data_IF_052110872156
#
_entry.id   IF_052110872156
#
_cell.length_a   1.000
_cell.length_b   1.000
_cell.length_c   1.000
_cell.angle_alpha   90.00
_cell.angle_beta   90.00
_cell.angle_gamma   90.00
#
_symmetry.space_group_name_H-M   'P 1'
#
loop_
_entity.id
_entity.type
_entity.pdbx_description
1 polymer ?
#
# COMPACT_ATOMS: atom_id res chain seq x y z
N UNK A 1 -30.81 -11.12 -28.53
CA UNK A 1 -31.01 -12.28 -27.63
C UNK A 1 -29.49 -11.44 -26.88
N UNK A 2 -28.35 -10.99 -27.58
CA UNK A 2 -26.76 -10.49 -26.84
C UNK A 2 -27.11 -9.84 -26.15
N UNK A 3 -27.88 -8.70 -26.55
CA UNK A 3 -28.30 -6.87 -25.86
C UNK A 3 -28.75 -7.46 -24.73
N UNK A 4 -29.83 -8.27 -24.06
CA UNK A 4 -30.64 -8.61 -23.28
C UNK A 4 -29.73 -9.64 -22.29
N UNK A 5 -28.62 -10.29 -22.92
CA UNK A 5 -27.67 -10.96 -21.79
C UNK A 5 -26.84 -10.00 -21.33
N UNK A 6 -26.38 -9.09 -22.08
CA UNK A 6 -25.53 -7.83 -21.72
C UNK A 6 -25.92 -6.97 -20.54
N UNK A 7 -27.42 -6.34 -20.96
CA UNK A 7 -27.80 -5.01 -20.22
C UNK A 7 -29.07 -5.50 -19.55
N UNK A 8 -29.49 -6.84 -19.48
CA UNK A 8 -30.51 -7.24 -18.37
C UNK A 8 -31.77 -7.04 -19.48
N UNK A 9 -33.42 -7.43 -18.91
CA UNK A 9 -34.31 -8.15 -19.80
C UNK A 9 -34.77 -6.87 -19.80
N UNK A 10 -34.67 -5.62 -19.41
CA UNK A 10 -35.45 -4.38 -19.55
C UNK A 10 -34.99 -3.90 -20.77
N UNK A 11 -36.34 -4.06 -21.68
CA UNK A 11 -36.54 -3.68 -23.36
C UNK A 11 -36.63 -1.98 -23.73
N UNK A 12 -37.02 -1.30 -21.79
CA UNK A 12 -37.14 0.29 -22.55
C UNK A 12 -36.03 0.73 -22.27
N UNK A 13 -34.65 0.25 -21.02
CA UNK A 13 -33.26 0.03 -20.88
C UNK A 13 -32.93 0.20 -22.37
N UNK A 14 -32.90 -0.78 -22.91
CA UNK A 14 -32.11 -1.35 -24.07
C UNK A 14 -32.38 -0.66 -25.16
N UNK A 15 -33.82 0.01 -25.13
CA UNK A 15 -34.56 1.16 -26.06
C UNK A 15 -33.52 2.08 -25.79
N UNK A 16 -33.25 2.92 -24.98
CA UNK A 16 -32.85 4.48 -23.93
C UNK A 16 -31.64 4.25 -24.21
N UNK A 17 -30.65 2.90 -24.84
CA UNK A 17 -28.61 2.69 -25.19
C UNK A 17 -28.57 3.55 -26.27
N UNK A 18 -29.73 2.99 -27.33
CA UNK A 18 -29.83 3.80 -28.79
C UNK A 18 -29.96 5.40 -29.04
N UNK A 19 -30.49 5.53 -28.52
CA UNK A 19 -31.40 7.31 -28.11
C UNK A 19 -29.96 8.03 -27.83
N UNK A 20 -29.33 8.43 -29.27
CA UNK A 20 -28.00 9.04 -29.15
C UNK A 20 -28.91 10.59 -29.21
N UNK A 21 -28.67 11.29 -28.30
CA UNK A 21 -29.36 12.94 -28.34
C UNK A 21 -30.28 13.79 -28.53
N UNK A 22 -31.79 13.02 -27.91
CA UNK A 22 -32.47 13.89 -27.55
C UNK A 22 -33.52 13.11 -25.95
N UNK A 23 -33.50 14.20 -25.14
CA UNK A 23 -34.04 13.91 -23.91
C UNK A 23 -35.54 13.70 -24.66
N UNK A 24 -36.00 12.96 -24.28
CA UNK A 24 -37.38 12.94 -24.59
C UNK A 24 -38.32 13.51 -24.11
N UNK A 25 -39.31 14.54 -24.43
CA UNK A 25 -40.29 14.87 -23.64
C UNK A 25 -41.12 13.66 -22.73
N UNK A 26 -40.92 12.75 -22.09
CA UNK A 26 -41.48 11.68 -21.61
C UNK A 26 -41.94 12.40 -20.07
N UNK A 27 -42.88 14.36 -20.53
CA UNK A 27 -43.49 14.05 -18.89
C UNK A 27 -44.59 13.53 -18.89
N UNK A 28 -45.29 12.69 -19.82
CA UNK A 28 -46.55 12.26 -19.91
C UNK A 28 -46.41 10.76 -19.51
N UNK A 29 -45.34 10.31 -18.78
CA UNK A 29 -45.31 9.16 -18.27
C UNK A 29 -44.20 8.56 -17.23
N UNK A 30 -44.73 9.55 -16.18
CA UNK A 30 -43.92 9.75 -14.92
C UNK A 30 -44.03 8.29 -14.03
N UNK A 31 -45.31 7.76 -13.97
CA UNK A 31 -45.28 6.17 -13.29
C UNK A 31 -44.41 5.40 -13.98
N UNK A 32 -44.85 5.11 -15.65
CA UNK A 32 -44.18 3.91 -16.11
C UNK A 32 -42.52 3.92 -15.82
N UNK A 33 -41.77 5.53 -15.85
CA UNK A 33 -40.65 5.70 -15.37
C UNK A 33 -40.03 5.04 -14.32
N UNK A 34 -41.15 5.78 -13.40
CA UNK A 34 -40.75 5.28 -12.02
C UNK A 34 -40.52 3.49 -11.29
N UNK A 35 -41.90 3.17 -12.18
CA UNK A 35 -41.77 1.37 -12.05
C UNK A 35 -40.49 1.28 -12.77
N UNK A 36 -40.47 1.58 -14.38
CA UNK A 36 -38.63 1.46 -14.94
C UNK A 36 -37.38 1.29 -14.14
N UNK A 37 -37.67 2.85 -13.23
CA UNK A 37 -36.52 3.03 -12.44
C UNK A 37 -36.13 1.97 -11.07
N UNK A 38 -37.22 1.44 -10.27
CA UNK A 38 -37.18 0.36 -9.52
C UNK A 38 -37.15 -0.93 -10.05
N UNK A 39 -37.66 -1.28 -11.17
CA UNK A 39 -37.10 -2.73 -11.89
C UNK A 39 -35.11 -2.52 -12.42
N UNK A 40 -35.44 -1.50 -12.67
CA UNK A 40 -33.45 -1.77 -12.86
C UNK A 40 -32.82 -1.59 -11.35
N UNK A 41 -33.43 -0.64 -10.52
CA UNK A 41 -32.85 -0.88 -9.00
C UNK A 41 -32.92 -1.83 -8.26
N UNK A 42 -33.45 -3.14 -8.75
CA UNK A 42 -33.69 -4.58 -8.11
C UNK A 42 -33.14 -5.02 -7.69
N UNK A 43 -32.41 -5.71 -6.63
CA UNK A 43 -31.67 -6.63 -6.67
C UNK A 43 -31.92 -7.80 -7.14
N UNK A 44 -32.46 -8.34 -8.06
CA UNK A 44 -32.04 -9.40 -8.80
C UNK A 44 -32.06 -9.11 -10.78
N UNK A 45 -32.21 -7.55 -11.01
CA UNK A 45 -31.56 -7.24 -11.91
C UNK A 45 -30.32 -7.98 -13.11
N UNK A 46 -29.32 -7.68 -11.95
CA UNK A 46 -27.69 -8.42 -12.56
C UNK A 46 -28.19 -9.68 -12.64
N UNK A 47 -29.22 -10.70 -12.26
CA UNK A 47 -29.12 -11.92 -11.87
C UNK A 47 -29.08 -12.76 -13.48
N UNK A 48 -27.89 -13.16 -13.77
CA UNK A 48 -27.66 -14.19 -15.30
C UNK A 48 -27.62 -12.83 -16.37
N UNK A 49 -26.81 -11.83 -15.91
CA UNK A 49 -26.36 -11.02 -16.99
C UNK A 49 -24.99 -10.80 -16.90
N UNK A 50 -24.34 -10.09 -17.67
CA UNK A 50 -22.77 -9.87 -17.65
C UNK A 50 -22.85 -8.46 -17.25
N UNK A 51 -23.62 -7.75 -16.72
CA UNK A 51 -23.08 -6.44 -15.17
C UNK A 51 -22.09 -7.17 -14.64
N UNK A 52 -20.98 -5.96 -14.19
CA UNK A 52 -19.88 -6.60 -13.39
C UNK A 52 -18.82 -7.45 -13.79
N UNK A 53 -19.23 -8.07 -14.85
CA UNK A 53 -18.40 -9.02 -15.46
C UNK A 53 -17.69 -8.46 -17.31
N UNK A 54 -18.56 -7.94 -18.01
CA UNK A 54 -18.66 -7.26 -19.36
C UNK A 54 -19.10 -6.00 -19.08
N UNK A 55 -20.38 -5.38 -18.30
CA UNK A 55 -20.61 -4.25 -18.52
C UNK A 55 -20.55 -3.35 -17.37
N UNK A 56 -19.93 -2.12 -17.10
CA UNK A 56 -20.73 -1.47 -15.70
C UNK A 56 -19.09 -1.56 -14.99
N UNK A 57 -18.95 -1.18 -13.37
CA UNK A 57 -18.02 -1.85 -12.95
C UNK A 57 -17.71 -2.96 -12.48
N UNK A 58 -16.36 -3.56 -13.05
CA UNK A 58 -16.11 -4.46 -12.78
C UNK A 58 -16.05 -5.14 -11.17
N UNK A 59 -16.61 -6.62 -11.26
CA UNK A 59 -16.76 -7.11 -10.58
C UNK A 59 -15.31 -8.10 -9.82
N UNK A 60 -15.41 -8.67 -8.71
CA UNK A 60 -13.99 -9.67 -7.98
C UNK A 60 -12.71 -8.73 -7.42
N UNK A 61 -12.65 -7.58 -7.36
CA UNK A 61 -11.79 -7.18 -6.46
C UNK A 61 -12.68 -5.89 -5.91
N UNK A 62 -11.83 -5.72 -4.49
CA UNK A 62 -12.59 -4.60 -3.45
C UNK A 62 -11.64 -3.10 -4.24
N UNK A 63 -11.14 -3.39 -5.28
CA UNK A 63 -10.36 -2.13 -6.12
C UNK A 63 -11.13 -1.87 -7.36
N UNK A 64 -12.35 -1.89 -7.74
CA UNK A 64 -12.89 -2.20 -8.84
C UNK A 64 -12.84 -0.50 -9.79
N UNK A 65 -12.27 0.21 -9.11
CA UNK A 65 -12.03 1.25 -10.26
C UNK A 65 -10.91 1.14 -11.09
N UNK A 66 -9.61 0.68 -10.40
CA UNK A 66 -8.27 0.07 -11.16
C UNK A 66 -8.56 -1.26 -11.90
N UNK A 67 -9.82 -2.01 -11.75
CA UNK A 67 -9.58 -3.27 -12.28
C UNK A 67 -10.42 -2.25 -13.83
N UNK A 68 -11.92 -1.78 -13.78
CA UNK A 68 -12.81 -0.86 -14.73
C UNK A 68 -11.80 -0.49 -15.40
N UNK A 69 -10.88 0.40 -14.87
CA UNK A 69 -9.78 1.44 -16.12
C UNK A 69 -9.15 0.47 -16.64
N UNK A 70 -8.79 -0.82 -16.10
CA UNK A 70 -7.60 -1.56 -17.22
C UNK A 70 -8.77 -2.48 -17.84
N UNK A 71 -9.53 -2.80 -18.07
CA UNK A 71 -10.45 -3.13 -18.82
C UNK A 71 -10.52 -2.10 -19.75
N UNK A 72 -11.76 -1.13 -19.19
CA UNK A 72 -11.45 0.04 -20.72
C UNK A 72 -10.48 -0.24 -21.47
N UNK A 73 -9.23 0.48 -20.89
CA UNK A 73 -7.80 0.29 -22.05
C UNK A 73 -7.99 -1.17 -22.61
N UNK A 74 -8.02 -2.36 -21.68
CA UNK A 74 -7.58 -3.23 -23.28
C UNK A 74 -8.62 -3.83 -24.07
N UNK A 75 -10.24 -2.89 -23.93
CA UNK A 75 -11.33 -2.31 -24.89
C UNK A 75 -10.63 -1.24 -25.61
N UNK A 76 -9.76 -0.75 -25.84
CA UNK A 76 -8.96 0.42 -26.88
C UNK A 76 -9.44 1.73 -26.32
N UNK A 77 -9.92 2.08 -25.46
CA UNK A 77 -10.51 3.21 -24.83
C UNK A 77 -8.62 3.99 -24.62
N UNK A 78 -8.87 5.13 -24.68
CA UNK A 78 -7.81 6.07 -24.18
C UNK A 78 -8.49 7.19 -23.00
N UNK A 79 -7.73 7.02 -21.83
CA UNK A 79 -7.91 7.97 -20.95
C UNK A 79 -7.49 9.17 -20.94
N UNK A 80 -7.58 10.40 -20.47
CA UNK A 80 -7.02 11.81 -20.47
C UNK A 80 -6.78 12.40 -19.11
N UNK A 81 -5.40 12.67 -18.58
CA UNK A 81 -5.14 12.96 -17.81
C UNK A 81 -4.99 14.94 -17.65
N UNK A 82 -6.00 15.38 -16.87
CA UNK A 82 -5.66 17.26 -17.03
C UNK A 82 -5.60 17.75 -15.33
N UNK A 83 -4.41 18.30 -15.98
CA UNK A 83 -3.87 19.15 -14.13
C UNK A 83 -4.11 20.13 -14.46
N UNK A 84 -4.88 21.17 -14.15
CA UNK A 84 -5.10 22.62 -14.06
C UNK A 84 -4.58 23.03 -12.51
N UNK A 85 -3.81 24.32 -12.99
CA UNK A 85 -3.03 24.87 -11.92
C UNK A 85 -3.55 25.29 -10.46
N UNK A 86 -5.08 25.33 -10.42
CA UNK A 86 -6.25 25.09 -9.49
C UNK A 86 -6.67 23.81 -9.12
N UNK A 87 -6.92 23.14 -8.32
CA UNK A 87 -7.24 22.05 -8.07
C UNK A 87 -9.11 22.44 -8.27
N UNK A 88 -9.49 21.63 -8.97
CA UNK A 88 -11.16 21.36 -9.29
C UNK A 88 -11.60 20.45 -8.29
N UNK A 89 -11.31 19.08 -7.92
CA UNK A 89 -11.83 18.69 -6.66
C UNK A 89 -11.29 18.54 -5.69
N UNK A 90 -11.70 19.20 -4.88
CA UNK A 90 -11.04 18.87 -3.32
C UNK A 90 -11.75 17.81 -2.61
N UNK A 91 -10.78 17.04 -1.28
CA UNK A 91 -11.32 15.59 -0.98
C UNK A 91 -10.92 15.52 0.20
N UNK A 92 -11.56 15.27 1.56
CA UNK A 92 -10.80 15.31 2.80
C UNK A 92 -9.85 13.82 2.97
N UNK A 93 -8.66 14.34 3.27
CA UNK A 93 -7.64 13.09 3.19
C UNK A 93 -7.71 12.49 4.70
N UNK A 94 -6.92 10.84 5.22
CA UNK A 94 -7.17 10.33 6.06
C UNK A 94 -6.28 11.02 7.31
N UNK A 95 -6.71 11.55 8.25
CA UNK A 95 -6.01 12.57 9.61
C UNK A 95 -5.75 11.62 10.20
N UNK A 96 -5.69 10.54 10.42
CA UNK A 96 -5.19 9.73 11.64
C UNK A 96 -4.46 8.17 10.53
N UNK A 97 -3.29 7.39 11.45
CA UNK A 97 -2.51 6.69 10.99
C UNK A 97 -2.88 5.45 10.86
N UNK A 98 -4.79 5.08 11.67
CA UNK A 98 -5.58 3.97 11.67
C UNK A 98 -6.14 3.64 10.32
N UNK A 99 -6.69 4.81 10.12
CA UNK A 99 -7.60 5.22 8.67
C UNK A 99 -6.52 4.58 7.88
N UNK A 100 -5.57 5.31 7.31
CA UNK A 100 -4.41 5.47 6.63
C UNK A 100 -4.08 4.23 6.34
N UNK A 101 -3.57 2.96 7.55
CA UNK A 101 -3.27 1.69 7.50
C UNK A 101 -4.31 0.89 6.78
N UNK A 102 -5.42 0.76 7.51
CA UNK A 102 -6.65 0.17 7.03
C UNK A 102 -6.83 0.31 5.43
N UNK A 103 -6.80 1.61 5.21
CA UNK A 103 -7.35 2.35 3.67
C UNK A 103 -6.18 1.51 2.60
N UNK A 104 -4.91 1.72 2.80
CA UNK A 104 -3.92 1.17 2.40
C UNK A 104 -4.07 -0.48 2.40
N UNK A 105 -3.95 -1.30 3.27
CA UNK A 105 -4.61 -2.31 3.25
C UNK A 105 -6.25 -2.80 2.58
N UNK A 106 -7.03 -2.03 2.61
CA UNK A 106 -7.84 -1.98 1.24
C UNK A 106 -7.30 -2.31 -0.36
N UNK A 107 -6.93 -1.18 -0.42
CA UNK A 107 -6.33 -1.14 -1.78
C UNK A 107 -4.79 -2.17 -2.37
N UNK A 108 -4.37 -2.08 -1.28
CA UNK A 108 -3.30 -3.62 -1.76
C UNK A 108 -3.72 -4.87 -1.84
N UNK A 109 -5.33 -5.10 -0.95
CA UNK A 109 -5.90 -6.38 -1.22
C UNK A 109 -6.46 -6.60 -2.85
N UNK A 110 -7.11 -5.18 -2.98
CA UNK A 110 -7.62 -5.75 -4.50
C UNK A 110 -6.75 -5.03 -5.57
N UNK A 111 -5.59 -4.53 -5.03
CA UNK A 111 -4.43 -4.49 -6.55
C UNK A 111 -4.37 -6.42 -6.34
N UNK A 112 -3.68 -6.92 -5.12
CA UNK A 112 -3.40 -8.43 -5.48
C UNK A 112 -4.58 -9.57 -5.85
N UNK A 113 -5.58 -8.76 -5.32
CA UNK A 113 -6.64 -9.50 -6.50
C UNK A 113 -6.47 -9.63 -7.62
N UNK A 114 -6.30 -8.52 -8.13
CA UNK A 114 -6.37 -8.95 -9.95
C UNK A 114 -5.15 -9.21 -10.22
N UNK A 115 -4.02 -8.73 -9.22
CA UNK A 115 -2.79 -9.31 -9.76
C UNK A 115 -2.67 -11.51 -9.92
N UNK A 116 -3.42 -11.54 -8.89
CA UNK A 116 -3.59 -13.33 -9.20
C UNK A 116 -5.40 -13.75 -9.49
N UNK A 117 -5.68 -12.76 -10.33
CA UNK A 117 -6.69 -13.06 -11.03
C UNK A 117 -6.61 -13.56 -12.89
N UNK A 118 -7.81 -14.24 -13.29
CA UNK A 118 -7.55 -14.33 -14.67
C UNK A 118 -7.18 -12.50 -15.58
N UNK A 119 -7.30 -11.08 -14.89
CA UNK A 119 -7.19 -10.29 -15.31
C UNK A 119 -5.77 -9.56 -15.09
N UNK A 120 -4.65 -10.15 -14.82
CA UNK A 120 -3.70 -10.22 -14.21
C UNK A 120 -2.91 -9.40 -15.34
N UNK A 121 -2.48 -7.73 -15.31
CA UNK A 121 -2.03 -7.07 -15.83
C UNK A 121 -0.95 -7.85 -17.43
N UNK A 122 0.34 -8.65 -16.43
CA UNK A 122 1.13 -9.22 -17.08
C UNK A 122 0.73 -10.39 -17.86
N UNK A 123 -0.53 -10.42 -18.03
CA UNK A 123 -0.56 -12.02 -18.85
C UNK A 123 -2.10 -11.60 -19.70
N UNK A 124 -2.77 -10.78 -19.16
CA UNK A 124 -3.79 -10.22 -19.75
C UNK A 124 -3.92 -9.10 -20.91
N UNK A 125 -3.01 -8.34 -20.36
CA UNK A 125 -2.74 -6.60 -20.84
C UNK A 125 -1.95 -6.46 -22.25
N UNK A 126 -0.69 -7.50 -22.01
CA UNK A 126 0.34 -7.37 -23.23
C UNK A 126 0.25 -6.80 -24.70
N UNK A 127 -1.34 -7.85 -25.40
CA UNK A 127 -1.92 -7.69 -26.35
C UNK A 127 -3.13 -7.03 -26.62
N UNK A 128 -3.41 -6.47 -25.30
CA UNK A 128 -5.01 -5.98 -25.50
C UNK A 128 -4.57 -4.19 -25.27
N UNK A 129 -3.99 -4.04 -24.29
CA UNK A 129 -4.01 -2.57 -24.08
C UNK A 129 -2.85 -1.75 -25.36
N UNK A 130 -3.33 -0.28 -24.96
CA UNK A 130 -2.49 0.21 -25.94
C UNK A 130 -1.20 0.09 -26.82
N UNK A 131 -0.79 0.22 -25.24
CA UNK A 131 0.88 0.06 -25.32
C UNK A 131 1.43 -1.51 -24.60
N UNK A 132 2.56 -2.00 -24.90
CA UNK A 132 2.99 -2.80 -23.56
C UNK A 132 3.18 -2.11 -22.83
N UNK A 133 4.14 -0.85 -22.92
CA UNK A 133 4.06 0.16 -21.23
C UNK A 133 2.78 0.32 -20.70
N UNK A 134 2.09 0.64 -21.48
CA UNK A 134 0.96 0.55 -20.25
C UNK A 134 0.31 -0.62 -19.56
N UNK A 135 0.72 -1.61 -20.41
CA UNK A 135 0.48 -3.12 -19.53
C UNK A 135 1.04 -3.21 -18.72
N UNK A 136 2.50 -2.77 -18.65
CA UNK A 136 3.63 -2.58 -17.70
C UNK A 136 3.47 -1.38 -16.57
N UNK A 137 2.39 -0.64 -16.65
CA UNK A 137 2.11 -0.16 -15.41
C UNK A 137 1.25 -0.01 -14.55
N UNK A 138 -0.32 -1.03 -15.45
CA UNK A 138 -0.72 -1.35 -14.67
C UNK A 138 -0.23 -2.82 -13.81
N UNK A 139 0.53 -3.50 -14.33
CA UNK A 139 1.26 -4.64 -13.83
C UNK A 139 1.87 -3.96 -12.37
N UNK A 140 3.19 -2.89 -12.56
CA UNK A 140 3.91 -2.67 -11.76
C UNK A 140 2.85 -1.90 -10.41
N UNK A 141 1.59 -1.73 -10.68
CA UNK A 141 0.62 -1.30 -9.94
C UNK A 141 0.03 -2.80 -8.74
N UNK A 142 -0.28 -3.46 -9.68
CA UNK A 142 -0.82 -4.37 -9.31
C UNK A 142 0.01 -5.55 -8.41
N UNK A 143 1.31 -5.18 -8.83
CA UNK A 143 2.41 -6.17 -8.14
C UNK A 143 3.24 -5.77 -6.98
N UNK A 144 3.21 -4.17 -7.04
CA UNK A 144 4.40 -3.88 -6.21
C UNK A 144 3.76 -4.29 -5.02
N UNK A 145 2.80 -4.29 -4.37
CA UNK A 145 2.53 -4.68 -2.75
C UNK A 145 3.23 -5.70 -2.19
N UNK A 146 3.17 -6.91 -3.14
CA UNK A 146 3.86 -7.98 -2.81
C UNK A 146 5.31 -7.64 -3.10
N UNK A 147 6.01 -7.53 -4.01
CA UNK A 147 7.35 -7.24 -4.39
C UNK A 147 7.91 -6.21 -3.42
N UNK A 148 6.89 -5.14 -2.64
CA UNK A 148 7.32 -4.73 -1.04
C UNK A 148 7.28 -5.59 -0.04
N UNK A 149 6.19 -5.89 0.49
CA UNK A 149 6.12 -6.22 1.68
C UNK A 149 7.24 -7.40 2.29
N UNK A 150 7.14 -8.54 0.68
CA UNK A 150 8.63 -9.97 1.18
C UNK A 150 9.99 -8.69 1.22
N UNK A 151 10.15 -8.75 0.15
CA UNK A 151 12.03 -7.81 0.29
C UNK A 151 12.18 -6.85 1.84
N UNK A 152 11.26 -6.29 1.70
CA UNK A 152 11.43 -5.09 3.03
C UNK A 152 10.91 -6.20 4.46
N UNK A 153 10.44 -7.30 4.73
CA UNK A 153 10.59 -7.69 5.63
C UNK A 153 11.62 -8.32 5.70
N UNK A 154 12.37 -8.93 4.36
CA UNK A 154 14.00 -10.13 4.67
C UNK A 154 15.12 -8.22 4.97
N UNK A 155 15.09 -7.23 5.06
CA UNK A 155 15.28 -5.98 4.76
C UNK A 155 15.89 -5.26 6.30
N UNK A 156 14.10 -5.56 6.93
CA UNK A 156 14.23 -5.20 8.25
C UNK A 156 15.15 -5.88 9.70
N UNK A 157 14.97 -7.27 8.77
CA UNK A 157 15.53 -8.52 10.53
C UNK A 157 16.75 -8.98 9.49
N UNK A 158 16.85 -9.25 8.41
CA UNK A 158 18.43 -10.46 7.86
C UNK A 158 19.53 -9.13 8.44
N UNK A 159 19.69 -8.09 7.82
CA UNK A 159 20.91 -7.51 8.16
C UNK A 159 20.96 -7.26 9.96
N UNK A 160 20.43 -6.79 10.68
CA UNK A 160 20.00 -6.59 11.93
C UNK A 160 20.57 -7.58 12.62
N UNK A 161 19.36 -9.01 12.43
CA UNK A 161 20.22 -10.51 13.12
C UNK A 161 21.56 -10.68 12.74
N UNK A 162 22.14 -10.59 11.22
CA UNK A 162 23.53 -10.78 11.21
C UNK A 162 24.51 -10.05 12.13
N UNK A 163 24.48 -8.61 11.85
CA UNK A 163 24.72 -7.62 12.75
C UNK A 163 24.83 -8.05 14.15
N UNK A 164 23.91 -8.32 14.91
CA UNK A 164 23.32 -8.85 16.13
C UNK A 164 24.47 -9.86 16.46
N UNK A 165 24.54 -11.34 15.65
CA UNK A 165 25.59 -12.36 15.73
C UNK A 165 26.95 -12.53 15.00
N UNK A 166 27.15 -10.97 14.88
CA UNK A 166 28.72 -10.97 13.86
C UNK A 166 29.08 -11.28 12.70
N UNK A 167 28.14 -11.56 11.86
CA UNK A 167 28.04 -11.71 10.68
C UNK A 167 28.32 -10.76 9.32
N UNK A 168 29.23 -10.76 8.99
CA UNK A 168 29.62 -9.72 7.76
C UNK A 168 28.71 -9.58 6.39
N UNK A 169 27.90 -9.24 6.09
CA UNK A 169 26.73 -9.13 5.15
C UNK A 169 26.99 -8.63 3.81
N UNK A 170 27.86 -7.60 4.25
CA UNK A 170 28.26 -6.50 3.05
C UNK A 170 29.76 -6.67 2.60
N UNK A 171 30.26 -6.15 1.67
CA UNK A 171 31.55 -6.30 1.62
C UNK A 171 32.13 -4.83 2.39
N UNK A 172 33.72 -5.43 2.90
CA UNK A 172 34.68 -4.36 3.58
C UNK A 172 34.52 -2.82 3.10
N UNK A 173 34.94 -2.48 3.81
CA UNK A 173 35.47 -0.65 3.01
C UNK A 173 36.57 -0.90 2.51
N UNK A 174 37.42 -1.39 3.00
CA UNK A 174 38.59 -2.02 2.33
C UNK A 174 38.46 -2.66 0.94
N UNK A 175 37.38 -3.17 0.48
CA UNK A 175 37.23 -3.99 -0.97
C UNK A 175 37.26 -3.36 -1.57
N UNK A 176 37.10 -3.63 -3.17
CA UNK A 176 37.00 -2.44 -4.21
C UNK A 176 35.37 -2.59 -4.77
N UNK A 177 34.63 -3.67 -4.32
CA UNK A 177 33.38 -3.93 -4.51
C UNK A 177 32.10 -2.84 -3.56
N UNK A 178 32.68 -2.13 -2.54
CA UNK A 178 32.21 -1.38 -1.39
C UNK A 178 31.85 -0.25 -2.45
N UNK A 179 32.57 0.31 -3.51
CA UNK A 179 32.15 1.63 -3.90
C UNK A 179 31.05 0.93 -4.56
N UNK A 180 30.49 -0.09 -5.08
CA UNK A 180 29.47 -0.45 -5.96
C UNK A 180 28.48 -0.25 -5.19
N UNK A 181 28.06 -1.03 -4.17
CA UNK A 181 27.40 -1.07 -3.05
C UNK A 181 26.49 0.25 -2.64
N UNK A 182 27.91 0.74 -2.17
CA UNK A 182 27.06 2.48 -1.89
C UNK A 182 27.06 3.42 -2.97
N UNK A 183 27.05 2.90 -4.43
CA UNK A 183 26.97 4.25 -5.43
C UNK A 183 25.50 3.63 -5.50
N UNK A 184 25.33 1.97 -5.39
CA UNK A 184 23.74 1.31 -6.12
C UNK A 184 22.66 2.47 -4.71
N UNK A 185 22.98 1.90 -3.49
CA UNK A 185 22.46 2.62 -2.29
C UNK A 185 22.10 4.26 -2.38
N UNK A 186 23.38 4.95 -2.52
CA UNK A 186 23.31 6.28 -2.32
C UNK A 186 22.21 6.84 -3.81
N UNK A 187 22.66 6.35 -4.68
CA UNK A 187 22.09 6.63 -6.22
C UNK A 187 20.36 6.81 -6.26
N UNK A 188 19.99 5.57 -5.41
CA UNK A 188 19.07 5.38 -5.44
C UNK A 188 18.10 6.14 -4.32
N UNK A 189 19.08 6.58 -3.84
CA UNK A 189 18.14 7.78 -2.23
C UNK A 189 18.21 9.22 -3.19
N UNK A 190 19.54 9.42 -3.56
CA UNK A 190 19.76 11.04 -4.38
C UNK A 190 18.52 10.92 -5.13
N UNK A 191 18.09 9.95 -6.24
CA UNK A 191 17.38 9.80 -7.39
C UNK A 191 15.73 10.00 -6.94
N UNK A 192 15.76 9.33 -5.77
CA UNK A 192 14.45 9.90 -4.75
C UNK A 192 13.76 11.08 -4.22
N UNK A 193 15.33 11.89 -3.84
CA UNK A 193 15.13 13.04 -3.23
C UNK A 193 15.01 13.93 -4.25
N UNK A 194 16.20 14.23 -5.31
CA UNK A 194 16.22 14.70 -6.34
C UNK A 194 14.21 14.76 -7.25
N UNK A 195 13.54 13.55 -7.29
CA UNK A 195 12.28 13.94 -7.61
C UNK A 195 11.22 15.04 -7.06
N UNK A 196 11.69 14.54 -5.32
CA UNK A 196 10.48 15.20 -4.37
C UNK A 196 10.95 16.63 -4.79
N UNK A 197 12.36 16.79 -4.48
CA UNK A 197 12.48 18.97 -4.47
C UNK A 197 12.49 19.35 -5.86
N UNK A 198 12.42 18.47 -7.10
CA UNK A 198 11.91 18.83 -8.49
C UNK A 198 10.86 18.96 -8.23
N UNK A 199 10.04 18.61 -7.73
CA UNK A 199 8.27 18.49 -8.00
C UNK A 199 8.04 19.56 -7.06
N UNK A 200 8.85 20.21 -6.08
CA UNK A 200 8.53 21.70 -5.08
C UNK A 200 7.79 21.16 -4.06
N UNK A 201 8.15 20.04 -3.61
CA UNK A 201 7.93 19.28 -2.33
C UNK A 201 9.68 19.53 -1.93
N UNK A 202 9.33 19.34 0.00
CA UNK A 202 10.09 19.28 0.99
C UNK A 202 11.29 18.62 1.18
N UNK A 203 12.38 18.51 1.67
CA UNK A 203 13.20 17.70 2.37
C UNK A 203 12.31 16.79 3.67
N UNK A 204 11.65 17.00 3.91
CA UNK A 204 10.79 16.75 4.87
C UNK A 204 9.53 15.67 4.41
N UNK A 205 9.10 16.05 2.98
CA UNK A 205 8.15 15.52 2.81
C UNK A 205 8.79 14.07 2.17
N UNK A 206 10.46 14.11 1.43
CA UNK A 206 10.81 13.02 1.15
C UNK A 206 11.35 12.23 2.52
N UNK A 207 11.87 12.49 3.44
CA UNK A 207 11.66 11.68 4.63
C UNK A 207 10.34 11.06 5.42
N UNK A 208 9.59 11.47 5.03
CA UNK A 208 7.75 11.28 5.36
C UNK A 208 7.88 10.06 4.38
N UNK A 209 7.96 10.36 3.00
CA UNK A 209 8.03 8.98 2.02
C UNK A 209 8.14 7.95 2.54
N UNK A 210 9.97 7.86 2.62
CA UNK A 210 10.75 7.05 2.93
C UNK A 210 10.26 6.61 4.13
N UNK A 211 9.74 7.23 5.29
CA UNK A 211 9.28 6.37 6.52
C UNK A 211 7.56 6.05 6.10
N UNK A 212 6.55 6.42 5.36
CA UNK A 212 5.55 5.68 4.88
C UNK A 212 5.43 4.49 4.13
N UNK A 213 6.49 4.63 3.27
CA UNK A 213 7.32 3.78 1.96
C UNK A 213 7.40 2.03 3.32
N UNK A 214 8.40 2.62 4.35
CA UNK A 214 8.45 0.76 5.16
C UNK A 214 7.08 0.81 6.03
N UNK A 215 6.58 1.78 6.59
CA UNK A 215 5.70 1.73 7.41
C UNK A 215 4.37 0.91 6.44
N UNK A 216 3.72 1.24 5.70
CA UNK A 216 3.12 0.09 4.44
C UNK A 216 3.64 -0.90 4.13
N UNK A 217 4.67 -1.06 3.88
CA UNK A 217 5.27 -2.11 3.42
C UNK A 217 5.67 -3.37 4.54
N UNK A 218 5.94 -2.73 5.60
CA UNK A 218 5.72 -4.46 6.91
C UNK A 218 4.22 -4.30 7.87
N UNK A 219 3.31 -3.59 7.31
CA UNK A 219 1.69 -3.73 7.36
C UNK A 219 1.08 -3.54 6.10
N UNK A 220 0.33 -2.80 5.54
CA UNK A 220 -0.61 -2.65 4.70
C UNK A 220 -0.30 -3.72 3.79
N UNK A 221 0.91 -3.58 2.86
CA UNK A 221 1.40 -4.50 1.31
C UNK A 221 1.14 -6.06 2.55
N UNK A 222 1.80 -6.07 3.55
CA UNK A 222 1.46 -7.73 4.06
C UNK A 222 0.23 -8.19 3.99
N UNK A 223 -0.09 -7.47 5.01
CA UNK A 223 -1.79 -7.78 5.49
C UNK A 223 -2.61 -8.26 4.33
N UNK A 224 -3.08 -6.71 2.99
CA UNK A 224 -3.89 -6.81 2.17
C UNK A 224 -3.11 -7.75 1.12
N UNK A 225 -1.92 -8.23 1.36
CA UNK A 225 -1.15 -9.55 0.30
C UNK A 225 -1.84 -10.51 0.70
N UNK A 226 -1.67 -10.88 2.00
CA UNK A 226 -2.02 -11.95 2.84
C UNK A 226 -3.21 -12.34 2.76
N UNK A 227 -4.48 -10.73 3.09
CA UNK A 227 -5.87 -11.10 2.84
C UNK A 227 -6.28 -12.15 1.15
N UNK A 228 -5.72 -11.19 0.59
CA UNK A 228 -5.77 -11.45 -0.81
C UNK A 228 -5.77 -13.08 -0.98
N UNK A 229 -4.61 -13.60 -1.19
CA UNK A 229 -4.17 -14.43 -0.78
C UNK A 229 -5.03 -15.89 0.01
N UNK A 230 -5.60 -15.63 0.97
CA UNK A 230 -6.71 -16.54 1.80
C UNK A 230 -7.92 -16.43 0.66
N UNK A 231 -8.19 -15.02 0.18
CA UNK A 231 -9.51 -14.88 -0.15
C UNK A 231 -9.61 -15.82 -0.81
N UNK A 232 -8.29 -15.99 -2.08
CA UNK A 232 -7.85 -16.77 -3.20
C UNK A 232 -8.03 -17.98 -3.21
N UNK A 233 -7.76 -18.77 -1.56
CA UNK A 233 -7.47 -20.02 -1.17
C UNK A 233 -9.14 -20.67 -0.17
N UNK A 234 -9.70 -19.59 -0.69
CA UNK A 234 -11.19 -19.70 0.31
C UNK A 234 -11.43 -20.04 1.54
N UNK A 235 -9.84 -19.72 2.31
CA UNK A 235 -9.90 -19.44 4.15
C UNK A 235 -10.33 -18.04 4.38
N UNK A 236 -10.73 -17.21 3.75
CA UNK A 236 -11.21 -16.34 4.34
C UNK A 236 -12.72 -15.94 3.16
N UNK A 237 -13.49 -14.95 4.36
CA UNK A 237 -14.89 -14.70 2.96
C UNK A 237 -13.58 -12.67 2.86
N UNK A 238 -14.59 -12.31 1.85
CA UNK A 238 -14.54 -10.71 0.97
C UNK A 238 -14.54 -9.88 2.15
N UNK A 239 -14.32 -9.52 2.77
CA UNK A 239 -14.18 -8.39 3.78
C UNK A 239 -13.84 -7.18 3.42
N UNK A 240 -15.03 -6.23 3.57
CA UNK A 240 -14.64 -4.54 3.67
C UNK A 240 -15.10 -3.80 4.79
N UNK A 241 -14.21 -2.70 4.95
CA UNK A 241 -14.37 -2.12 6.03
C UNK A 241 -14.21 -0.47 5.41
N UNK A 242 -15.39 0.37 5.22
CA UNK A 242 -15.12 1.40 4.74
C UNK A 242 -14.17 2.12 5.76
N UNK A 243 -13.32 3.40 5.46
CA UNK A 243 -12.14 4.25 5.99
C UNK A 243 -13.62 5.36 6.91
N UNK A 244 -13.40 5.53 7.88
CA UNK A 244 -13.85 6.46 8.74
C UNK A 244 -13.48 7.85 8.32
N UNK A 245 -14.72 8.72 8.08
CA UNK A 245 -14.41 9.87 7.96
C UNK A 245 -15.19 11.26 8.76
N UNK A 246 -15.45 10.40 9.90
CA UNK A 246 -15.56 11.08 11.04
C UNK A 246 -14.30 12.01 12.04
N UNK A 247 -14.24 13.24 11.86
CA UNK A 247 -12.80 14.16 12.21
C UNK A 247 -13.13 13.96 13.57
N UNK A 248 -12.38 13.21 14.40
CA UNK A 248 -11.88 14.19 16.25
C UNK A 248 -11.15 15.05 16.44
N UNK A 249 -11.23 15.73 16.78
CA UNK A 249 -10.93 16.97 17.00
C UNK A 249 -9.23 17.41 18.26
N UNK A 250 -8.87 15.94 18.78
CA UNK A 250 -7.86 15.48 19.12
C UNK A 250 -6.91 15.40 18.27
N UNK A 251 -7.19 14.47 17.50
CA UNK A 251 -6.77 13.98 16.05
C UNK A 251 -6.20 14.88 15.22
N UNK A 252 -7.32 15.35 14.59
CA UNK A 252 -7.22 17.01 14.33
C UNK A 252 -5.72 17.73 14.18
N UNK A 253 -5.93 17.92 15.74
CA UNK A 253 -5.26 18.77 16.48
C UNK A 253 -3.81 18.13 16.05
N UNK A 254 -3.21 16.96 16.67
CA UNK A 254 -2.13 15.69 15.98
C UNK A 254 -1.87 16.06 14.93
N UNK A 255 -2.55 15.79 13.75
CA UNK A 255 -2.38 15.94 12.50
C UNK A 255 -1.98 17.15 11.95
N UNK A 256 -2.68 18.48 12.20
CA UNK A 256 -2.11 20.00 11.89
C UNK A 256 -1.09 20.27 12.51
N UNK A 257 -0.25 19.76 13.79
CA UNK A 257 0.87 19.51 14.32
C UNK A 257 2.35 18.92 13.18
N UNK A 258 1.59 17.94 12.41
CA UNK A 258 2.77 17.05 11.52
C UNK A 258 2.78 16.25 12.49
N UNK A 259 2.41 15.59 13.85
CA UNK A 259 2.54 14.47 14.61
C UNK A 259 1.82 13.12 14.51
N UNK A 260 2.24 11.96 14.12
CA UNK A 260 1.54 10.74 13.96
C UNK A 260 0.52 10.96 15.30
N UNK A 261 -0.62 10.26 14.89
CA UNK A 261 -1.55 9.35 15.87
C UNK A 261 -1.69 7.49 15.65
N UNK A 262 -0.94 7.54 16.95
CA UNK A 262 -0.64 5.74 16.94
C UNK A 262 -2.38 5.16 17.31
N UNK A 263 -2.67 5.53 17.47
CA UNK A 263 -4.35 5.08 18.23
C UNK A 263 -5.30 4.28 16.88
N UNK A 264 -4.23 3.18 16.84
CA UNK A 264 -4.43 1.51 15.78
C UNK A 264 -4.23 1.02 16.22
N UNK A 265 -4.79 -0.36 15.61
CA UNK A 265 -5.28 -1.63 15.48
C UNK A 265 -3.33 -2.36 16.03
N UNK A 266 -3.79 -2.65 17.24
CA UNK A 266 -1.72 -3.87 17.53
C UNK A 266 -1.44 -4.37 16.64
N UNK A 267 -2.68 -4.98 15.52
CA UNK A 267 -1.95 -5.37 14.21
C UNK A 267 -1.09 -4.92 13.51
N UNK A 268 -0.93 -3.74 13.35
CA UNK A 268 -0.36 -2.62 12.88
C UNK A 268 0.72 -2.41 13.45
N UNK A 269 0.46 -2.13 14.79
CA UNK A 269 1.79 -1.24 15.96
C UNK A 269 2.48 -2.39 15.79
N UNK A 270 2.40 -3.56 16.42
CA UNK A 270 3.14 -4.45 16.64
C UNK A 270 4.15 -4.97 15.79
N UNK A 271 3.70 -5.20 14.85
CA UNK A 271 5.57 -5.55 13.64
C UNK A 271 6.14 -4.02 13.62
N UNK A 272 5.70 -2.81 13.25
CA UNK A 272 6.61 -1.71 12.97
C UNK A 272 7.54 -1.08 14.24
N UNK A 273 6.70 -1.56 15.61
CA UNK A 273 7.43 -0.88 16.86
C UNK A 273 8.77 -2.46 16.72
N UNK A 274 8.26 -3.86 16.40
CA UNK A 274 9.13 -4.95 16.91
C UNK A 274 10.43 -4.46 16.16
N UNK A 275 10.18 -3.81 14.88
CA UNK A 275 11.67 -4.27 13.49
C UNK A 275 11.82 -2.70 13.90
N UNK A 276 11.33 -1.93 14.63
CA UNK A 276 12.04 -0.66 15.14
C UNK A 276 13.12 -0.90 16.26
N UNK A 277 12.41 -1.54 17.22
CA UNK A 277 12.93 -2.44 18.22
C UNK A 277 14.45 -3.24 18.14
N UNK A 278 14.03 -4.38 16.99
CA UNK A 278 15.34 -4.79 16.76
C UNK A 278 16.36 -4.19 16.29
N UNK A 279 16.10 -2.86 15.42
CA UNK A 279 16.97 -2.16 14.28
C UNK A 279 17.84 -1.28 15.41
N UNK A 280 17.08 -1.08 16.35
CA UNK A 280 17.75 -0.24 17.44
C UNK A 280 18.85 -1.10 18.65
N UNK A 281 18.22 -2.34 18.65
CA UNK A 281 19.15 -3.04 19.41
C UNK A 281 20.46 -3.61 18.74
N UNK A 282 19.97 -3.81 17.26
CA UNK A 282 21.35 -4.15 16.54
C UNK A 282 22.06 -2.88 16.16
N UNK A 283 21.79 -1.89 16.06
CA UNK A 283 22.61 -0.50 16.07
C UNK A 283 23.61 -0.49 17.30
N UNK A 284 22.78 -0.65 18.46
CA UNK A 284 23.97 -0.73 19.82
C UNK A 284 24.95 -0.99 19.53
N UNK A 285 24.40 -3.17 19.51
CA UNK A 285 25.57 -3.69 19.47
C UNK A 285 26.68 -3.59 18.31
N UNK A 286 26.42 -3.01 17.57
CA UNK A 286 27.19 -2.62 16.05
C UNK A 286 28.21 -1.80 16.56
N UNK A 287 27.39 -0.53 17.22
CA UNK A 287 28.71 0.56 17.59
C UNK A 287 29.20 0.03 18.64
N UNK A 288 29.02 -0.94 19.49
CA UNK A 288 29.90 -1.43 20.39
C UNK A 288 30.98 -2.43 20.57
N UNK A 289 30.61 -2.96 18.97
CA UNK A 289 31.49 -3.94 18.00
C UNK A 289 32.56 -2.99 17.58
N UNK A 290 32.23 -1.87 16.99
CA UNK A 290 33.51 -0.74 16.19
C UNK A 290 33.67 -0.21 17.02
N UNK A 291 33.50 0.16 18.21
CA UNK A 291 34.11 1.04 19.33
C UNK A 291 35.39 -0.23 20.06
N UNK A 292 34.57 -1.02 20.45
CA UNK A 292 35.75 -1.66 21.61
C UNK A 292 36.66 -3.03 20.82
N UNK A 293 36.02 -3.48 19.34
CA UNK A 293 36.74 -4.64 18.31
C UNK A 293 37.49 -3.80 17.36
N UNK A 294 37.15 -2.46 17.52
CA UNK A 294 37.72 -1.78 15.71
C UNK A 294 37.35 -2.62 14.82
N UNK A 295 36.00 -3.32 14.47
CA UNK A 295 35.54 -3.77 13.43
C UNK A 295 34.65 -2.83 12.57
N UNK A 296 35.38 -1.85 12.44
CA UNK A 296 34.51 -0.83 11.43
C UNK A 296 34.24 -1.03 10.01
N UNK A 297 36.12 -1.40 9.49
CA UNK A 297 36.41 -1.82 8.00
C UNK A 297 35.21 -3.23 7.65
N UNK A 298 34.39 -3.80 8.76
CA UNK A 298 33.86 -5.09 8.46
C UNK A 298 32.01 -4.72 8.57
N UNK A 299 31.93 -3.77 9.30
CA UNK A 299 30.85 -3.69 9.75
C UNK A 299 30.02 -2.19 9.65
N UNK A 300 30.67 -1.42 8.80
CA UNK A 300 30.49 0.06 8.47
C UNK A 300 28.90 -0.13 8.19
N UNK A 301 28.93 -0.61 6.64
CA UNK A 301 27.65 -1.13 6.17
C UNK A 301 26.42 -1.41 6.77
N UNK A 302 26.27 -2.54 7.78
CA UNK A 302 25.49 -2.95 8.43
C UNK A 302 25.22 -2.00 10.32
N UNK A 303 25.94 -0.91 10.53
CA UNK A 303 26.30 -0.14 11.87
C UNK A 303 25.50 0.86 10.72
N UNK A 304 25.61 1.50 9.40
CA UNK A 304 24.97 2.77 8.58
C UNK A 304 23.25 2.49 7.92
N UNK A 305 22.97 1.22 8.02
CA UNK A 305 21.76 1.28 7.74
C UNK A 305 20.74 1.33 8.89
N UNK A 306 20.95 0.46 9.97
CA UNK A 306 20.45 0.27 11.44
C UNK A 306 19.83 2.20 11.43
N UNK A 307 21.17 3.12 11.27
CA UNK A 307 21.28 4.23 11.88
C UNK A 307 20.43 4.74 10.76
N UNK A 308 20.64 4.88 9.59
CA UNK A 308 19.27 5.51 8.18
C UNK A 308 18.14 5.05 8.77
N UNK A 309 17.57 3.54 9.37
CA UNK A 309 16.12 3.53 9.71
C UNK A 309 16.28 4.14 11.10
N UNK A 310 16.63 4.18 12.11
CA UNK A 310 16.62 4.84 13.33
C UNK A 310 15.85 6.54 12.90
N UNK A 311 16.78 7.02 12.10
CA UNK A 311 16.33 8.64 11.39
C UNK A 311 15.04 8.69 10.88
N UNK A 312 14.83 7.83 9.81
CA UNK A 312 13.70 7.36 9.14
C UNK A 312 12.25 7.37 10.03
N UNK A 313 12.57 6.33 11.13
CA UNK A 313 11.58 5.78 12.37
C UNK A 313 11.07 6.59 13.14
N UNK A 314 12.01 7.76 13.24
CA UNK A 314 12.23 8.47 14.61
C UNK A 314 10.78 8.92 15.44
N UNK A 315 9.34 8.67 14.61
CA UNK A 315 8.41 9.13 15.04
C UNK A 315 7.80 8.00 15.53
N UNK A 316 8.02 6.89 15.04
CA UNK A 316 7.82 5.46 16.50
C UNK A 316 8.55 5.29 17.31
N UNK A 317 9.71 5.79 17.19
CA UNK A 317 10.94 5.68 18.53
C UNK A 317 10.12 7.05 19.86
N UNK A 318 9.87 7.99 19.01
CA UNK A 318 9.39 9.04 20.06
C UNK A 318 8.14 8.73 20.60
N UNK A 319 6.96 7.63 19.72
CA UNK A 319 5.53 7.41 20.07
C UNK A 319 5.96 6.31 20.97
N UNK A 320 6.74 5.29 21.13
CA UNK A 320 7.15 4.75 22.04
C UNK A 320 7.58 5.02 23.53
N UNK A 321 8.17 5.93 23.37
CA UNK A 321 9.66 5.98 24.48
C UNK A 321 9.58 7.06 25.10
N UNK A 322 9.09 8.35 24.14
CA UNK A 322 8.93 10.00 24.54
C UNK A 322 7.51 10.57 24.91
N UNK A 323 7.00 10.06 23.82
CA UNK A 323 5.19 10.60 24.40
C UNK A 323 4.10 10.37 25.25
N UNK A 324 4.02 11.19 25.90
CA UNK A 324 2.60 10.98 26.93
C UNK A 324 1.45 11.36 26.63
N UNK A 325 1.40 12.15 25.44
CA UNK A 325 0.13 12.25 25.17
C UNK A 325 -0.97 11.32 24.47
N UNK A 326 -2.26 11.04 24.37
CA UNK A 326 -3.25 9.81 24.26
C UNK A 326 -2.81 8.79 22.61
N UNK A 327 -2.56 10.01 21.75
CA UNK A 327 -1.63 9.55 20.34
C UNK A 327 -0.27 9.08 20.92
N UNK A 328 0.51 8.28 22.02
CA UNK A 328 1.47 7.67 21.69
C UNK A 328 1.28 5.92 21.49
N UNK A 329 2.49 5.23 21.46
CA UNK A 329 2.20 3.84 21.21
C UNK A 329 1.55 3.55 23.04
N UNK A 330 0.84 2.63 22.61
CA UNK A 330 0.53 2.03 24.22
C UNK A 330 2.19 1.57 24.62
N UNK A 331 2.03 1.38 26.05
CA UNK A 331 3.29 0.63 26.69
C UNK A 331 3.36 -0.90 26.53
N UNK A 332 2.20 -1.30 26.99
CA UNK A 332 1.58 -2.45 26.08
C UNK A 332 2.22 -3.36 24.82
N UNK A 333 1.94 -2.45 24.18
CA UNK A 333 1.94 -2.77 22.85
C UNK A 333 3.67 -2.52 22.52
N UNK A 334 4.61 -1.65 23.27
CA UNK A 334 6.08 -1.71 23.15
C UNK A 334 6.57 -2.74 24.27
N UNK A 335 5.88 -3.32 24.83
CA UNK A 335 6.09 -4.27 25.54
C UNK A 335 6.10 -5.95 24.85
N UNK A 336 4.87 -6.15 23.68
CA UNK A 336 4.73 -7.23 23.09
C UNK A 336 5.22 -7.21 22.08
N UNK A 337 6.03 -5.81 21.25
CA UNK A 337 6.79 -5.95 20.69
C UNK A 337 8.34 -6.19 20.49
N UNK A 338 8.38 -5.96 21.98
CA UNK A 338 10.13 -6.16 22.67
C UNK A 338 9.92 -7.98 22.52
N UNK A 339 8.77 -8.22 22.92
CA UNK A 339 9.11 -10.03 23.04
C UNK A 339 9.04 -10.64 21.60
N UNK A 340 8.16 -10.21 20.82
CA UNK A 340 8.41 -10.40 19.59
C UNK A 340 9.52 -10.40 18.38
N UNK A 341 10.23 -9.15 18.61
CA UNK A 341 11.84 -9.00 19.02
C UNK A 341 12.47 -9.74 19.35
N UNK A 342 12.40 -9.80 20.42
CA UNK A 342 13.46 -11.38 20.78
C UNK A 342 13.24 -12.42 20.03
N UNK A 343 11.71 -12.64 19.94
CA UNK A 343 11.32 -14.62 19.37
C UNK A 343 12.23 -14.01 17.79
N UNK A 344 12.07 -12.87 17.00
CA UNK A 344 13.07 -12.96 15.70
C UNK A 344 14.83 -12.88 16.11
N UNK A 345 14.85 -12.71 17.20
CA UNK A 345 16.56 -12.48 17.93
C UNK A 345 16.67 -14.34 18.16
N UNK A 346 15.92 -15.00 18.84
CA UNK A 346 16.37 -16.00 18.83
C UNK A 346 16.07 -16.84 17.76
N UNK A 347 15.40 -16.79 17.64
CA UNK A 347 15.04 -17.63 15.45
C UNK A 347 16.12 -17.51 14.69
N UNK A 348 16.32 -15.79 14.30
CA UNK A 348 17.90 -15.62 13.90
C UNK A 348 19.07 -16.71 14.31
N UNK A 349 19.45 -16.70 15.78
CA UNK A 349 20.76 -16.81 16.35
C UNK A 349 20.54 -18.56 16.02
N UNK A 350 19.41 -19.16 16.16
CA UNK A 350 19.09 -20.26 15.68
C UNK A 350 19.50 -20.69 14.14
N UNK A 351 19.20 -20.03 13.37
CA UNK A 351 19.43 -19.99 12.05
C UNK A 351 20.59 -20.05 11.23
N UNK A 352 21.78 -18.83 12.58
CA UNK A 352 22.99 -18.50 11.98
C UNK A 352 23.92 -19.16 12.95
N UNK A 353 23.65 -19.67 13.59
CA UNK A 353 24.37 -21.31 14.17
C UNK A 353 24.70 -22.23 12.97
#
# INVERSE_FOLDING_TARGET
MKLRQSFGPSNEFIKSLHQNKKPDMLIHRKKALLNEAQLLASCAFENGTEWGEEVGFMYGSVLEDYLTGFRLHCKGWISVYFNPPRPQFLGSGTTNLDDFLVQGTRWTSGLVDVAISKFCPLIYGPLKTYTFVQSMCYAELALFPIFYFLPLWCFATIPQLCLLNGIPLYPEVSNSYFIVFSFVFLSSILKHLYEVLSTGFTFQHWINEQRIWMMKSVTSHLYGSVDAFMKKIGMREASFFPTNKVDDVEQLKRYNMGVFDFQTSILFLAPMAALVILNMASFAVGISKVIFLGELDKFFIQVFIPFYVILMNYPIIEGMLIRKDRGRIPPSVTLLSAVVSLIFYFLGSIIFM
#
